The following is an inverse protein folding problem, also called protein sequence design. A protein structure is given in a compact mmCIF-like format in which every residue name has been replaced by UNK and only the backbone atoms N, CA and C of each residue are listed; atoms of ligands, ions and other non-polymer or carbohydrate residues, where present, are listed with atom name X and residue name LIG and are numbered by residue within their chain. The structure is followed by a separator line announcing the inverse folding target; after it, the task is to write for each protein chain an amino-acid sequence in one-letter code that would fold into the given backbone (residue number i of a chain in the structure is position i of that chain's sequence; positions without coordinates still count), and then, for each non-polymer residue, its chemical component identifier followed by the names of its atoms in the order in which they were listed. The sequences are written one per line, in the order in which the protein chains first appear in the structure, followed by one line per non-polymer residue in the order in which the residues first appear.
data_IF_351412562939
#
_entry.id   IF_351412562939
#
_cell.length_a   1.000
_cell.length_b   1.000
_cell.length_c   1.000
_cell.angle_alpha   90.00
_cell.angle_beta   90.00
_cell.angle_gamma   90.00
#
_symmetry.space_group_name_H-M   'P 1'
#
loop_
_entity.id
_entity.type
_entity.pdbx_description
1 polymer ?
#
# COMPACT_ATOMS: atom_id res chain seq x y z
N UNK A 1 36.50 -7.91 1.25
CA UNK A 1 35.63 -8.10 0.07
C UNK A 1 34.43 -8.68 0.56
N UNK A 2 34.13 -9.95 0.99
CA UNK A 2 32.86 -10.20 1.37
C UNK A 2 32.16 -9.30 2.64
N UNK A 3 33.02 -8.98 3.29
CA UNK A 3 32.26 -7.85 4.36
C UNK A 3 31.92 -6.67 4.26
N UNK A 4 32.69 -6.33 2.98
CA UNK A 4 32.03 -4.95 2.52
C UNK A 4 31.25 -4.94 1.57
N UNK A 5 31.29 -6.19 1.03
CA UNK A 5 29.31 -6.87 -0.15
C UNK A 5 28.65 -7.10 0.95
N UNK A 6 28.34 -7.02 2.22
CA UNK A 6 27.70 -7.41 3.18
C UNK A 6 27.24 -6.11 3.92
N UNK A 7 28.13 -5.44 4.40
CA UNK A 7 27.74 -3.80 4.39
C UNK A 7 27.12 -3.52 3.79
N UNK A 8 27.25 -3.48 2.44
CA UNK A 8 26.19 -2.45 1.39
C UNK A 8 25.03 -3.73 1.10
N UNK A 9 25.15 -4.58 1.19
CA UNK A 9 24.08 -5.15 1.12
C UNK A 9 22.93 -5.20 2.52
N UNK A 10 23.13 -5.28 3.35
CA UNK A 10 22.91 -4.28 4.75
C UNK A 10 22.31 -2.62 4.80
N UNK A 11 23.18 -1.91 4.06
CA UNK A 11 22.50 -0.50 3.76
C UNK A 11 21.64 -0.23 2.65
N UNK A 12 21.42 -1.30 1.64
CA UNK A 12 20.20 -1.28 0.67
C UNK A 12 19.14 -1.87 1.64
N UNK A 13 18.95 -2.78 1.79
CA UNK A 13 17.61 -3.24 2.81
C UNK A 13 17.38 -2.10 3.94
N UNK A 14 18.18 -1.82 4.66
CA UNK A 14 17.46 -0.23 5.40
C UNK A 14 17.36 0.93 4.75
N UNK A 15 17.72 0.93 3.74
CA UNK A 15 16.90 2.10 2.44
C UNK A 15 15.44 1.37 2.25
N UNK A 16 15.81 0.51 1.69
CA UNK A 16 14.23 -0.17 1.33
C UNK A 16 12.95 0.29 1.98
N UNK A 17 13.31 -0.75 3.82
CA UNK A 17 12.75 -0.61 4.67
C UNK A 17 12.63 0.70 5.33
N UNK A 18 13.26 1.87 4.71
CA UNK A 18 12.91 3.06 5.32
C UNK A 18 11.94 3.87 4.40
N UNK A 19 12.54 3.36 3.39
CA UNK A 19 11.05 4.12 1.91
C UNK A 19 9.92 3.65 2.56
N UNK A 20 9.44 2.00 2.33
CA UNK A 20 8.17 1.58 2.92
C UNK A 20 7.45 1.91 4.11
N UNK A 21 8.47 2.15 5.27
CA UNK A 21 7.62 2.78 6.20
C UNK A 21 7.41 4.52 6.02
N UNK A 22 8.65 5.06 5.04
CA UNK A 22 7.94 6.53 4.70
C UNK A 22 6.77 6.37 3.81
N UNK A 23 6.58 5.43 2.87
CA UNK A 23 4.89 5.72 1.95
C UNK A 23 4.03 5.02 2.70
N UNK A 24 4.28 4.52 3.89
CA UNK A 24 2.67 4.19 4.51
C UNK A 24 2.60 5.26 5.29
N UNK A 25 3.76 6.11 6.17
CA UNK A 25 3.52 7.51 6.52
C UNK A 25 2.60 8.41 5.53
N UNK A 26 3.05 8.45 4.67
CA UNK A 26 2.77 9.73 3.61
C UNK A 26 1.23 8.98 3.05
N UNK A 27 1.08 8.22 2.80
CA UNK A 27 -0.37 7.22 2.56
C UNK A 27 -1.17 7.92 3.88
N UNK A 28 -1.03 7.49 4.85
CA UNK A 28 -2.33 7.77 5.67
C UNK A 28 -2.53 9.46 5.91
N UNK A 29 -1.11 10.19 5.89
CA UNK A 29 -1.39 11.91 5.85
C UNK A 29 -1.94 11.93 4.71
N UNK A 30 -2.02 11.42 3.69
CA UNK A 30 -2.80 11.88 2.69
C UNK A 30 -4.34 11.26 2.71
N UNK A 31 -4.72 10.34 3.19
CA UNK A 31 -5.78 10.11 3.56
C UNK A 31 -6.78 11.15 4.60
N UNK A 32 -5.60 11.03 5.92
CA UNK A 32 -6.29 12.43 6.71
C UNK A 32 -6.69 13.95 6.05
N UNK A 33 -5.67 14.22 5.33
CA UNK A 33 -5.79 15.37 4.65
C UNK A 33 -6.81 15.85 3.64
N UNK A 34 -7.27 14.06 2.81
CA UNK A 34 -8.02 14.71 1.99
C UNK A 34 -9.67 14.20 2.67
N UNK A 35 -9.72 13.59 3.52
CA UNK A 35 -11.59 13.29 4.52
C UNK A 35 -11.50 14.59 4.55
N UNK A 36 -11.06 15.85 4.96
CA UNK A 36 -11.60 17.31 5.39
C UNK A 36 -11.76 18.08 3.47
N UNK A 37 -10.90 17.64 3.05
CA UNK A 37 -11.55 17.89 1.39
C UNK A 37 -12.78 17.73 0.84
N UNK A 38 -12.81 16.32 1.29
CA UNK A 38 -14.22 15.43 0.51
C UNK A 38 -15.83 16.21 1.38
N UNK A 39 -15.30 16.28 2.44
CA UNK A 39 -16.33 16.82 3.59
C UNK A 39 -16.89 18.20 2.95
N UNK A 40 -15.90 18.78 2.95
CA UNK A 40 -15.86 20.64 2.41
C UNK A 40 -16.42 21.08 1.20
N UNK A 41 -15.62 20.68 0.10
CA UNK A 41 -15.67 20.69 -1.73
C UNK A 41 -16.58 20.34 -2.41
N UNK A 42 -17.22 18.72 -1.32
CA UNK A 42 -18.32 18.04 -1.90
C UNK A 42 -18.50 17.86 -3.77
N UNK A 43 -16.58 17.34 -3.63
CA UNK A 43 -16.63 16.76 -5.48
C UNK A 43 -16.20 15.18 -5.84
N UNK A 44 -17.11 15.05 -6.37
CA UNK A 44 -16.62 13.48 -6.72
C UNK A 44 -15.08 13.24 -6.89
N UNK A 45 -14.28 14.00 -7.37
CA UNK A 45 -13.09 13.80 -7.73
C UNK A 45 -12.19 13.47 -6.21
N UNK A 46 -12.64 14.00 -5.40
CA UNK A 46 -11.75 13.94 -4.22
C UNK A 46 -12.49 12.71 -3.41
N UNK A 47 -13.90 12.37 -3.73
CA UNK A 47 -14.28 11.02 -2.69
C UNK A 47 -13.36 9.94 -3.85
N UNK A 48 -13.12 9.66 -5.35
CA UNK A 48 -12.46 8.94 -5.65
C UNK A 48 -10.79 8.65 -5.46
N UNK A 49 -10.36 9.56 -5.13
CA UNK A 49 -9.19 9.87 -4.81
C UNK A 49 -8.79 9.41 -3.13
N UNK A 50 -9.84 9.80 -2.54
CA UNK A 50 -10.14 9.26 -1.10
C UNK A 50 -10.33 7.71 -0.99
N UNK A 51 -10.93 7.00 -1.88
CA UNK A 51 -10.76 5.67 -1.83
C UNK A 51 -9.93 4.71 -2.73
N UNK A 52 -9.39 5.16 -3.97
CA UNK A 52 -7.89 5.20 -4.42
C UNK A 52 -7.04 5.45 -3.01
N UNK A 53 -6.59 6.25 -2.32
CA UNK A 53 -5.70 6.50 -1.00
C UNK A 53 -6.32 5.26 0.14
N UNK A 54 -7.41 4.80 0.12
CA UNK A 54 -7.65 3.75 1.01
C UNK A 54 -7.35 2.58 0.61
N UNK A 55 -7.20 1.84 -1.03
CA UNK A 55 -7.23 0.55 -1.00
C UNK A 55 -5.60 0.68 -1.27
N UNK A 56 -5.17 1.84 -1.52
CA UNK A 56 -3.31 1.57 -1.58
C UNK A 56 -3.05 1.54 -0.37
N UNK A 57 -3.51 2.23 0.75
CA UNK A 57 -2.89 2.18 2.50
C UNK A 57 -3.27 0.73 2.88
N UNK A 58 -4.20 0.32 2.72
CA UNK A 58 -4.71 -1.00 3.19
C UNK A 58 -4.14 -1.91 2.69
N UNK A 59 -4.01 -1.57 1.13
CA UNK A 59 -2.51 -2.82 0.63
C UNK A 59 -1.28 -2.34 0.99
N UNK A 60 -0.83 -1.61 1.24
CA UNK A 60 0.46 -1.87 2.01
C UNK A 60 0.61 -2.25 3.12
N UNK A 61 -0.09 -1.60 4.33
CA UNK A 61 -0.75 -2.29 5.52
C UNK A 61 -0.55 -4.00 5.25
N UNK A 62 -1.72 -4.37 5.01
CA UNK A 62 -1.65 -6.09 4.42
C UNK A 62 -0.41 -6.68 3.91
N UNK A 63 -0.05 -6.05 2.88
CA UNK A 63 1.58 -6.18 2.77
C UNK A 63 2.54 -6.40 4.20
N UNK A 64 2.43 -6.04 4.59
CA UNK A 64 3.75 -6.12 5.69
C UNK A 64 3.19 -6.92 6.23
N UNK A 65 1.71 -7.16 7.01
CA UNK A 65 1.55 -8.18 7.90
C UNK A 65 1.77 -10.09 6.55
N UNK A 66 1.65 -9.40 5.91
CA UNK A 66 2.30 -10.91 5.04
C UNK A 66 3.98 -11.26 5.50
N UNK A 67 4.13 -10.05 4.88
CA UNK A 67 5.93 -10.23 5.15
C UNK A 67 6.22 -10.39 6.76
N UNK A 68 5.35 -10.00 7.63
CA UNK A 68 6.23 -10.22 9.35
C UNK A 68 5.52 -11.78 9.70
N UNK A 69 4.58 -11.85 9.17
CA UNK A 69 3.75 -13.35 9.77
C UNK A 69 3.86 -14.59 9.04
N UNK A 70 3.92 -14.62 7.50
CA UNK A 70 4.26 -15.86 6.61
C UNK A 70 5.68 -15.88 6.32
N UNK A 71 6.15 -16.87 6.79
CA UNK A 71 7.28 -17.44 6.35
C UNK A 71 7.32 -18.67 5.49
N UNK A 72 6.13 -19.45 5.27
CA UNK A 72 6.09 -20.15 4.33
C UNK A 72 5.80 -20.05 3.08
N UNK A 73 6.83 -20.21 2.21
CA UNK A 73 6.99 -19.98 0.55
C UNK A 73 5.69 -20.06 -0.19
N UNK A 74 5.10 -21.15 0.13
CA UNK A 74 3.81 -21.37 -0.58
C UNK A 74 2.60 -20.74 -0.24
N UNK A 75 2.64 -20.54 1.41
CA UNK A 75 1.18 -19.13 1.49
C UNK A 75 1.93 -18.22 1.42
N UNK A 76 3.07 -17.64 1.40
CA UNK A 76 3.36 -16.43 1.42
C UNK A 76 2.93 -15.72 -0.42
N UNK A 77 3.19 -16.75 -1.19
CA UNK A 77 3.19 -16.52 -2.99
C UNK A 77 1.37 -16.65 -3.31
N UNK A 78 1.05 -17.38 -2.44
CA UNK A 78 -0.73 -17.29 -2.51
C UNK A 78 -1.49 -16.13 -1.82
N UNK A 79 -0.73 -16.01 -0.61
CA UNK A 79 -1.10 -14.62 0.35
C UNK A 79 -1.23 -13.13 -0.66
N UNK A 80 0.01 -13.27 -1.23
CA UNK A 80 0.56 -11.91 -1.52
C UNK A 80 0.01 -12.15 -2.89
N UNK A 81 -0.58 -13.21 -4.25
CA UNK A 81 -1.08 -13.03 -5.16
C UNK A 81 -2.51 -12.77 -4.67
N UNK A 82 -3.68 -13.31 -3.72
CA UNK A 82 -4.91 -13.37 -3.22
C UNK A 82 -5.16 -11.45 -2.52
N UNK A 83 -4.21 -10.94 -2.28
CA UNK A 83 -4.03 -9.70 -2.24
C UNK A 83 -4.45 -8.56 -3.30
N UNK A 84 -2.88 -9.29 -4.08
CA UNK A 84 -2.73 -8.58 -6.06
C UNK A 84 -4.43 -8.41 -6.74
N UNK A 85 -5.11 -9.62 -6.07
CA UNK A 85 -6.61 -10.36 -6.70
C UNK A 85 -7.69 -9.24 -6.43
N UNK A 86 -7.47 -9.00 -5.21
CA UNK A 86 -8.37 -8.14 -4.24
C UNK A 86 -8.33 -6.81 -4.60
N UNK A 87 -7.02 -6.46 -4.66
CA UNK A 87 -6.90 -5.10 -5.13
C UNK A 87 -7.57 -4.84 -6.20
N UNK A 88 -6.98 -5.28 -7.68
CA UNK A 88 -7.78 -5.16 -8.75
C UNK A 88 -9.08 -5.20 -8.88
N UNK A 89 -9.83 -6.13 -8.12
CA UNK A 89 -11.00 -6.21 -7.74
C UNK A 89 -11.64 -5.15 -7.18
N UNK A 90 -11.51 -4.37 -6.18
CA UNK A 90 -11.44 -2.98 -5.26
C UNK A 90 -11.39 -2.14 -6.32
N UNK A 91 -10.46 -1.74 -6.83
CA UNK A 91 -10.44 -0.74 -8.07
C UNK A 91 -11.12 -0.69 -9.17
N UNK A 92 -11.29 -2.09 -9.35
CA UNK A 92 -12.60 -2.14 -10.76
C UNK A 92 -13.65 -1.51 -10.20
N UNK A 93 -14.25 -1.99 -8.82
CA UNK A 93 -15.59 -1.64 -8.26
C UNK A 93 -15.77 -0.47 -8.11
N UNK A 94 -14.36 0.39 -7.69
CA UNK A 94 -14.55 1.90 -7.78
C UNK A 94 -14.88 2.12 -8.83
N UNK A 95 -14.62 2.35 -9.91
CA UNK A 95 -14.68 2.41 -11.18
C UNK A 95 -15.22 2.08 -11.77
N UNK A 96 -16.18 1.04 -11.05
CA UNK A 96 -17.84 0.87 -12.50
C UNK A 96 -19.08 2.23 -10.71
N UNK A 97 -18.70 2.07 -9.52
CA UNK A 97 -19.46 3.25 -8.59
C UNK A 97 -19.30 4.55 -8.96
N UNK A 98 -18.23 4.64 -10.03
CA UNK A 98 -18.28 6.25 -10.06
C UNK A 98 -18.67 6.62 -11.77
N UNK A 99 -18.93 5.35 -12.65
CA UNK A 99 -19.09 5.64 -14.03
C UNK A 99 -20.30 5.73 -14.43
N UNK A 100 -20.97 4.30 -13.98
CA UNK A 100 -22.31 3.87 -13.82
C UNK A 100 -23.18 5.00 -12.77
#
# INVERSE_FOLDING_TARGET
MLHAINQFLVKINSLDGFLHWTIQRLSALSILFTIPLVILVDHVYFLVILFFLFVFHISVGIRTLIDDYIHDDILFLISSTFLRIIIIFLLKSIFIIFIC
#
